data_IF_804650611263
#
_entry.id   IF_804650611263
#
_cell.length_a   1.000
_cell.length_b   1.000
_cell.length_c   1.000
_cell.angle_alpha   90.00
_cell.angle_beta   90.00
_cell.angle_gamma   90.00
#
_symmetry.space_group_name_H-M   'P 1'
#
loop_
_entity.id
_entity.type
_entity.pdbx_description
1 polymer ?
#
# COMPACT_ATOMS: atom_id res chain seq x y z
N UNK A 1 50.78 70.77 -19.79
CA UNK A 1 50.32 71.93 -20.27
C UNK A 1 48.72 72.65 -19.83
N UNK A 2 48.52 73.15 -19.28
CA UNK A 2 49.38 74.67 -19.15
C UNK A 2 48.71 75.40 -18.08
N UNK A 3 49.30 75.69 -17.27
CA UNK A 3 49.13 77.23 -16.43
C UNK A 3 48.04 77.37 -15.48
N UNK A 4 48.40 78.64 -14.64
CA UNK A 4 47.39 79.22 -13.77
C UNK A 4 47.25 80.82 -13.90
N UNK A 5 46.21 81.45 -12.98
CA UNK A 5 46.93 81.60 -11.85
C UNK A 5 45.69 82.47 -10.61
N UNK A 6 46.24 82.71 -9.33
CA UNK A 6 45.62 83.14 -8.34
C UNK A 6 45.52 84.98 -8.30
N UNK A 7 44.97 85.52 -7.27
CA UNK A 7 44.90 86.09 -6.35
C UNK A 7 44.21 85.44 -5.39
N UNK A 8 44.35 86.03 -3.53
CA UNK A 8 45.21 86.78 -2.36
C UNK A 8 44.53 87.86 -2.11
N UNK A 9 43.58 87.99 -0.73
CA UNK A 9 44.26 88.92 0.03
C UNK A 9 44.40 90.37 -0.24
N UNK A 10 43.59 91.70 0.66
CA UNK A 10 43.16 91.70 1.90
C UNK A 10 41.87 92.49 2.14
N UNK A 11 41.38 92.99 3.06
CA UNK A 11 42.25 93.46 4.49
C UNK A 11 41.07 93.14 5.71
N UNK A 12 41.27 93.71 6.96
CA UNK A 12 40.72 94.17 8.16
C UNK A 12 39.65 94.82 8.01
N UNK A 13 38.53 94.85 9.26
CA UNK A 13 37.53 95.98 9.53
C UNK A 13 38.48 97.15 10.15
N UNK A 14 37.47 97.91 10.90
CA UNK A 14 36.53 98.61 11.43
C UNK A 14 35.66 100.07 11.38
N UNK A 15 34.56 100.45 12.04
CA UNK A 15 34.68 101.50 12.93
C UNK A 15 33.99 102.81 12.03
N UNK A 16 32.94 103.40 12.64
CA UNK A 16 32.07 104.51 12.01
C UNK A 16 31.07 104.77 11.87
N UNK A 17 30.43 104.16 13.02
CA UNK A 17 29.59 105.44 13.81
C UNK A 17 29.26 106.77 13.11
N UNK A 18 28.02 106.61 12.65
CA UNK A 18 26.94 107.76 12.15
C UNK A 18 25.92 107.32 11.53
N UNK A 19 24.97 108.12 11.66
CA UNK A 19 23.37 107.65 10.84
C UNK A 19 23.06 106.37 10.99
N UNK A 20 22.65 106.01 12.21
CA UNK A 20 21.89 106.83 13.53
C UNK A 20 20.61 106.95 13.06
N UNK A 21 20.03 107.08 11.99
CA UNK A 21 18.38 107.95 11.31
C UNK A 21 17.29 106.56 10.91
N UNK A 22 17.88 105.71 10.37
CA UNK A 22 16.60 104.87 9.86
C UNK A 22 16.24 103.67 10.66
N UNK A 23 16.66 103.80 12.18
CA UNK A 23 16.34 102.58 13.16
C UNK A 23 14.70 102.80 13.30
N UNK A 24 13.88 103.05 12.20
CA UNK A 24 12.26 103.87 12.44
C UNK A 24 11.54 102.96 11.12
N UNK A 25 11.68 101.86 10.65
CA UNK A 25 11.11 101.24 10.17
C UNK A 25 10.65 99.87 10.20
N UNK A 26 11.41 99.48 11.35
CA UNK A 26 11.70 97.86 11.65
C UNK A 26 10.64 97.21 12.47
N UNK A 27 9.53 98.14 12.53
CA UNK A 27 8.61 97.89 13.75
C UNK A 27 7.13 97.81 13.48
N UNK A 28 6.42 97.63 12.06
CA UNK A 28 4.83 97.33 11.52
C UNK A 28 4.81 96.23 10.40
N UNK A 29 4.32 95.40 10.12
CA UNK A 29 4.08 94.06 10.96
C UNK A 29 3.69 92.63 10.08
N UNK A 30 4.46 91.88 10.53
CA UNK A 30 4.77 90.71 9.95
C UNK A 30 3.85 89.66 9.46
N UNK A 31 3.21 89.09 8.62
CA UNK A 31 1.86 88.39 7.73
C UNK A 31 2.35 87.25 7.03
N UNK A 32 3.56 86.62 7.72
CA UNK A 32 3.98 85.33 6.43
C UNK A 32 3.23 83.90 6.34
N UNK A 33 2.02 84.04 6.07
CA UNK A 33 2.37 82.55 5.70
C UNK A 33 2.63 81.96 5.01
N UNK A 34 3.22 80.74 5.84
CA UNK A 34 4.11 79.73 5.74
C UNK A 34 3.29 78.53 5.25
N UNK A 35 3.06 78.08 3.96
CA UNK A 35 2.76 77.62 3.65
C UNK A 35 4.19 75.97 3.42
N UNK A 36 3.93 75.14 4.61
CA UNK A 36 4.99 74.24 4.69
C UNK A 36 4.49 72.73 3.94
N UNK A 37 4.55 73.34 2.37
CA UNK A 37 4.59 72.13 1.59
C UNK A 37 5.72 71.00 1.91
N UNK A 38 4.98 69.99 2.36
CA UNK A 38 5.79 68.93 3.22
C UNK A 38 6.68 68.43 1.89
N UNK A 39 7.91 68.18 2.29
CA UNK A 39 8.96 68.05 0.91
C UNK A 39 9.39 66.75 0.71
N UNK A 40 8.47 66.22 0.05
CA UNK A 40 8.52 64.57 -0.13
C UNK A 40 9.49 64.75 -1.44
N UNK A 41 10.85 64.01 -1.18
CA UNK A 41 12.14 64.08 -2.35
C UNK A 41 11.32 62.93 -2.88
N UNK A 42 10.76 63.36 -3.82
CA UNK A 42 10.03 62.32 -4.78
C UNK A 42 11.40 61.65 -5.61
N UNK A 43 11.63 60.15 -5.21
CA UNK A 43 12.71 59.23 -5.89
C UNK A 43 12.64 59.62 -7.55
N UNK A 44 13.31 60.27 -8.30
CA UNK A 44 12.91 60.90 -9.42
C UNK A 44 13.86 60.20 -10.54
N UNK A 45 13.86 59.01 -10.24
CA UNK A 45 14.59 58.08 -10.80
C UNK A 45 14.00 56.48 -10.60
N UNK A 46 13.27 56.20 -11.81
CA UNK A 46 11.95 54.64 -11.27
C UNK A 46 13.34 53.79 -11.73
N UNK A 47 13.42 52.73 -10.89
CA UNK A 47 14.69 51.53 -11.02
C UNK A 47 13.74 50.81 -11.95
N UNK A 48 15.19 50.92 -12.56
CA UNK A 48 15.20 50.14 -13.98
C UNK A 48 15.06 48.00 -13.64
N UNK A 49 13.58 47.85 -14.30
CA UNK A 49 13.67 46.59 -14.23
C UNK A 49 13.97 45.87 -15.20
N UNK A 50 13.75 44.44 -15.24
CA UNK A 50 14.14 44.07 -16.20
C UNK A 50 12.88 42.66 -16.16
N UNK A 51 11.97 42.93 -17.95
CA UNK A 51 10.36 42.61 -17.98
C UNK A 51 10.57 41.25 -18.49
N UNK A 52 9.78 40.40 -18.21
CA UNK A 52 9.60 39.24 -19.27
C UNK A 52 8.17 39.30 -19.51
N UNK A 53 7.70 38.89 -20.89
CA UNK A 53 6.20 38.64 -21.36
C UNK A 53 5.26 37.46 -21.24
N UNK A 54 4.80 36.40 -20.00
CA UNK A 54 4.48 35.28 -19.73
C UNK A 54 3.65 35.07 -21.35
N UNK A 55 4.09 34.17 -21.50
CA UNK A 55 3.07 33.14 -23.11
C UNK A 55 2.29 32.24 -22.16
N UNK A 56 1.01 32.19 -22.63
CA UNK A 56 -0.05 30.78 -22.35
C UNK A 56 0.50 29.60 -22.86
N UNK A 57 0.96 28.69 -22.21
CA UNK A 57 1.43 27.40 -22.31
C UNK A 57 0.99 26.50 -21.97
N UNK A 58 0.44 24.81 -22.37
CA UNK A 58 -0.36 24.16 -21.88
C UNK A 58 0.49 23.34 -20.55
N UNK A 59 0.90 23.55 -19.36
CA UNK A 59 1.45 22.77 -18.41
C UNK A 59 0.56 21.23 -18.00
N UNK A 60 0.91 20.38 -18.25
CA UNK A 60 0.88 19.02 -18.35
C UNK A 60 1.47 18.70 -16.74
N UNK A 61 0.60 18.30 -15.65
CA UNK A 61 1.35 17.94 -14.59
C UNK A 61 1.15 16.72 -14.14
N UNK A 62 2.26 16.06 -14.53
CA UNK A 62 2.24 14.29 -13.99
C UNK A 62 2.69 13.88 -12.65
N UNK A 63 1.97 13.09 -11.98
CA UNK A 63 2.38 12.63 -10.52
C UNK A 63 2.24 11.13 -10.51
N UNK A 64 3.89 10.74 -10.19
CA UNK A 64 4.16 9.93 -9.81
C UNK A 64 3.84 9.21 -8.57
N UNK A 65 3.15 7.58 -8.48
CA UNK A 65 2.85 7.29 -7.44
C UNK A 65 3.33 5.94 -7.62
N UNK A 66 4.28 5.41 -6.32
CA UNK A 66 5.53 4.17 -6.63
C UNK A 66 4.07 2.97 -5.89
N UNK A 67 4.11 1.95 -6.46
CA UNK A 67 2.96 0.80 -6.41
C UNK A 67 3.82 -0.57 -6.74
N UNK A 68 3.38 -1.44 -5.90
CA UNK A 68 3.65 -2.83 -6.52
C UNK A 68 3.08 -3.86 -6.86
N UNK A 69 3.38 -4.99 -7.59
CA UNK A 69 2.56 -5.79 -8.13
C UNK A 69 2.48 -7.33 -7.40
N UNK A 70 1.33 -7.75 -7.10
CA UNK A 70 1.00 -8.49 -5.68
C UNK A 70 0.60 -9.95 -6.75
N UNK A 71 0.52 -11.09 -6.39
CA UNK A 71 0.01 -12.31 -6.65
C UNK A 71 -1.86 -12.07 -5.72
N UNK A 72 -2.81 -11.71 -6.91
CA UNK A 72 -4.23 -11.74 -7.08
C UNK A 72 -5.21 -13.10 -5.83
N UNK A 73 -4.39 -14.25 -5.86
CA UNK A 73 -4.34 -15.47 -4.90
C UNK A 73 -2.98 -16.11 -4.49
N UNK A 74 -2.99 -16.63 -3.13
CA UNK A 74 -1.39 -17.28 -2.80
C UNK A 74 -2.17 -18.28 -2.54
N UNK A 75 -1.85 -19.60 -2.72
CA UNK A 75 -2.20 -20.83 -1.91
C UNK A 75 -1.21 -21.60 -1.78
N UNK A 76 -0.89 -21.71 -0.11
CA UNK A 76 0.54 -22.88 -0.03
C UNK A 76 -0.03 -24.30 0.05
N UNK A 77 0.96 -25.20 -0.98
CA UNK A 77 -0.23 -26.60 -0.56
C UNK A 77 0.92 -27.43 0.10
N UNK A 78 -0.17 -28.59 1.51
CA UNK A 78 0.93 -29.10 2.18
C UNK A 78 0.27 -30.48 2.24
N UNK A 79 1.04 -31.62 2.34
CA UNK A 79 0.25 -32.97 2.46
C UNK A 79 -0.57 -32.98 3.48
N UNK A 80 -1.76 -33.56 3.68
CA UNK A 80 -2.50 -34.12 4.84
C UNK A 80 -1.80 -34.80 5.44
N UNK A 81 -0.91 -35.70 5.18
CA UNK A 81 -0.37 -37.16 5.95
C UNK A 81 1.23 -36.91 5.85
N UNK A 82 1.43 -37.23 7.04
CA UNK A 82 2.77 -37.35 6.61
C UNK A 82 3.78 -38.43 5.84
N UNK A 83 4.38 -38.79 4.63
CA UNK A 83 4.58 -39.14 4.29
C UNK A 83 6.07 -38.85 3.09
N UNK A 84 6.55 -39.88 2.60
CA UNK A 84 7.82 -39.78 1.55
C UNK A 84 6.87 -38.88 0.15
N UNK A 85 7.86 -38.56 -0.83
CA UNK A 85 7.47 -38.03 -2.23
C UNK A 85 8.29 -39.22 -2.97
N UNK A 86 7.11 -40.05 -3.38
CA UNK A 86 7.40 -41.26 -4.98
C UNK A 86 7.78 -40.37 -5.82
N UNK A 87 6.85 -39.49 -6.08
CA UNK A 87 7.14 -39.19 -7.50
C UNK A 87 6.65 -37.29 -7.80
N UNK A 88 7.78 -36.54 -8.06
CA UNK A 88 6.93 -35.21 -8.74
C UNK A 88 6.42 -35.57 -10.02
N UNK A 89 5.21 -34.78 -10.25
CA UNK A 89 4.15 -34.95 -11.45
C UNK A 89 4.36 -33.68 -12.50
N UNK A 90 5.12 -32.37 -11.78
CA UNK A 90 5.22 -30.73 -12.40
C UNK A 90 6.52 -30.23 -12.13
N UNK A 91 6.66 -29.53 -12.49
CA UNK A 91 8.03 -28.95 -12.23
C UNK A 91 7.88 -27.02 -12.05
N UNK A 92 8.84 -26.65 -11.31
CA UNK A 92 8.74 -25.21 -11.12
C UNK A 92 8.72 -24.41 -12.20
N UNK A 93 7.09 -23.51 -12.08
CA UNK A 93 6.37 -22.49 -13.20
C UNK A 93 6.04 -23.23 -14.20
N UNK A 94 5.50 -24.08 -14.04
CA UNK A 94 4.36 -25.01 -14.75
C UNK A 94 2.98 -24.42 -14.25
N UNK A 95 2.20 -24.66 -15.13
CA UNK A 95 0.61 -23.82 -15.46
C UNK A 95 -0.17 -25.23 -14.49
N UNK A 96 -0.75 -25.12 -13.43
CA UNK A 96 -1.69 -26.56 -12.85
C UNK A 96 -2.76 -25.87 -12.46
N UNK A 97 -3.96 -26.83 -12.77
CA UNK A 97 -5.71 -26.75 -12.50
C UNK A 97 -5.75 -27.09 -11.19
N UNK A 98 -6.82 -27.07 -10.23
CA UNK A 98 -7.35 -26.96 -9.46
C UNK A 98 -7.91 -28.88 -9.70
N UNK A 99 -7.39 -29.81 -8.66
CA UNK A 99 -7.63 -31.08 -9.14
C UNK A 99 -6.37 -32.18 -9.92
N UNK A 100 -5.17 -31.10 -10.12
CA UNK A 100 -4.32 -31.35 -10.74
C UNK A 100 -3.40 -32.49 -9.92
N UNK A 101 -2.50 -33.62 -9.66
CA UNK A 101 -1.73 -34.42 -8.81
C UNK A 101 -0.70 -33.95 -8.92
N UNK A 102 -0.11 -33.31 -7.86
CA UNK A 102 0.80 -32.33 -8.21
C UNK A 102 1.88 -33.73 -8.18
N UNK A 103 2.31 -34.86 -6.80
CA UNK A 103 2.78 -34.82 -6.24
C UNK A 103 2.46 -36.44 -5.87
N UNK A 104 2.91 -37.63 -6.39
CA UNK A 104 2.82 -38.54 -5.13
C UNK A 104 3.33 -38.75 -3.82
N UNK A 105 2.38 -39.10 -3.19
CA UNK A 105 2.97 -39.84 -1.71
C UNK A 105 3.04 -40.95 -1.51
N UNK A 106 4.14 -41.90 -0.90
CA UNK A 106 3.86 -43.00 -0.44
C UNK A 106 4.59 -43.34 0.92
N UNK A 107 3.50 -43.67 1.45
CA UNK A 107 3.00 -43.73 3.62
C UNK A 107 3.09 -45.46 3.03
N UNK A 108 4.03 -45.84 3.98
CA UNK A 108 3.98 -47.44 4.02
C UNK A 108 3.29 -48.30 4.86
N UNK A 109 2.80 -47.26 5.95
CA UNK A 109 2.17 -47.24 7.09
C UNK A 109 0.46 -47.93 6.56
N UNK A 110 0.41 -46.48 5.88
CA UNK A 110 -1.02 -46.89 5.18
C UNK A 110 -1.45 -47.91 4.35
N UNK A 111 -0.40 -48.39 3.34
CA UNK A 111 -0.52 -49.19 2.51
C UNK A 111 -0.43 -50.83 3.16
N UNK A 112 0.08 -50.80 4.49
CA UNK A 112 0.24 -51.68 5.06
C UNK A 112 -1.22 -52.00 6.31
N UNK A 113 -1.93 -51.02 6.39
CA UNK A 113 -3.42 -50.87 7.27
C UNK A 113 -4.38 -50.88 6.04
N UNK A 114 -4.51 -50.29 4.86
CA UNK A 114 -5.04 -50.81 4.00
C UNK A 114 -5.31 -51.85 3.91
N UNK A 115 -3.90 -52.73 3.55
CA UNK A 115 -3.81 -54.35 3.67
C UNK A 115 -4.15 -55.49 4.60
N UNK A 116 -4.13 -54.89 5.79
CA UNK A 116 -4.97 -55.45 6.79
C UNK A 116 -6.27 -55.12 6.86
N UNK A 117 -7.04 -53.82 7.07
CA UNK A 117 -8.09 -53.70 6.81
C UNK A 117 -8.96 -54.01 5.43
N UNK A 118 -7.82 -54.65 4.08
CA UNK A 118 -8.85 -55.18 3.25
C UNK A 118 -9.13 -57.10 3.85
N UNK A 119 -7.97 -57.38 4.12
CA UNK A 119 -8.26 -59.24 4.18
C UNK A 119 -8.98 -59.04 5.80
N UNK A 120 -9.06 -58.41 6.51
CA UNK A 120 -10.64 -58.19 7.65
C UNK A 120 -12.23 -58.12 7.23
N UNK A 121 -11.75 -56.74 5.90
CA UNK A 121 -13.42 -56.91 5.33
C UNK A 121 -13.73 -58.27 4.40
N UNK A 122 -12.64 -58.59 3.75
CA UNK A 122 -12.80 -60.48 3.31
C UNK A 122 -13.31 -61.01 4.33
N UNK A 123 -12.47 -61.56 5.41
CA UNK A 123 -13.01 -62.30 6.58
C UNK A 123 -14.05 -62.03 6.45
N UNK A 124 -14.87 -60.76 7.00
CA UNK A 124 -15.83 -60.91 7.28
C UNK A 124 -17.00 -60.80 6.50
N UNK A 125 -17.32 -60.97 5.24
CA UNK A 125 -17.48 -61.36 4.27
C UNK A 125 -17.60 -62.99 4.08
N UNK A 126 -16.86 -63.60 4.38
CA UNK A 126 -16.67 -65.17 4.25
C UNK A 126 -17.85 -65.46 5.54
N UNK A 127 -17.48 -65.00 7.04
CA UNK A 127 -18.19 -64.93 7.95
C UNK A 127 -19.82 -65.04 7.62
N UNK A 128 -20.33 -63.94 6.73
CA UNK A 128 -21.54 -63.49 6.73
C UNK A 128 -22.25 -64.53 6.04
N UNK A 129 -21.72 -65.11 4.96
CA UNK A 129 -21.65 -66.17 3.75
C UNK A 129 -22.08 -67.25 4.79
N UNK A 130 -20.92 -67.66 5.39
CA UNK A 130 -20.98 -68.97 6.45
C UNK A 130 -22.57 -68.90 7.69
N UNK A 131 -22.71 -67.43 7.90
CA UNK A 131 -23.75 -67.31 8.96
C UNK A 131 -25.15 -67.24 8.05
N UNK A 132 -25.58 -67.45 6.99
CA UNK A 132 -26.19 -67.25 6.12
C UNK A 132 -26.35 -68.60 5.62
N UNK A 133 -25.51 -69.75 5.51
CA UNK A 133 -25.16 -70.89 5.32
C UNK A 133 -25.96 -71.57 6.47
N UNK A 134 -25.47 -71.16 7.38
CA UNK A 134 -26.16 -71.95 8.71
C UNK A 134 -27.41 -71.52 9.63
N UNK A 135 -28.42 -70.43 9.16
CA UNK A 135 -29.35 -70.25 8.85
C UNK A 135 -30.55 -71.06 7.82
N UNK A 136 -30.05 -71.27 6.58
CA UNK A 136 -30.41 -72.12 6.02
C UNK A 136 -30.86 -73.38 6.43
N UNK A 137 -29.28 -73.89 6.89
CA UNK A 137 -29.11 -75.50 8.00
C UNK A 137 -30.26 -75.32 8.96
N UNK A 138 -30.10 -74.34 9.86
CA UNK A 138 -30.97 -74.48 10.70
C UNK A 138 -32.96 -74.44 10.69
N UNK A 139 -33.09 -73.72 9.44
CA UNK A 139 -34.46 -73.63 9.14
C UNK A 139 -34.90 -75.51 8.34
N UNK A 140 -33.74 -75.88 7.80
CA UNK A 140 -34.16 -77.16 7.60
C UNK A 140 -34.09 -77.82 8.44
N UNK A 141 -33.52 -77.89 9.73
CA UNK A 141 -33.65 -79.01 10.92
C UNK A 141 -35.53 -78.43 11.45
N UNK A 142 -36.01 -76.86 11.73
CA UNK A 142 -36.81 -76.70 12.30
C UNK A 142 -37.78 -77.46 11.18
N UNK A 143 -37.82 -77.46 10.24
CA UNK A 143 -38.76 -78.14 9.35
C UNK A 143 -38.63 -79.89 9.63
N UNK A 144 -37.44 -80.27 9.43
CA UNK A 144 -37.53 -81.41 10.42
C UNK A 144 -37.65 -81.88 10.95
N UNK A 145 -37.68 -81.02 12.21
CA UNK A 145 -38.34 -81.29 13.89
C UNK A 145 -39.91 -81.37 14.00
N UNK A 146 -40.94 -80.20 13.02
CA UNK A 146 -41.73 -80.38 12.42
C UNK A 146 -42.87 -81.41 11.43
N UNK A 147 -42.42 -81.73 10.72
CA UNK A 147 -42.84 -83.38 10.47
C UNK A 147 -42.43 -84.71 11.22
N UNK A 148 -41.37 -84.50 12.48
CA UNK A 148 -41.55 -85.73 13.14
C UNK A 148 -42.54 -85.48 14.30
N UNK A 149 -42.90 -84.20 14.55
CA UNK A 149 -43.48 -83.94 15.51
C UNK A 149 -45.04 -84.35 15.31
N UNK A 150 -45.40 -83.95 13.70
CA UNK A 150 -46.80 -83.74 12.71
C UNK A 150 -47.23 -85.66 12.89
N UNK A 151 -46.10 -85.87 12.29
CA UNK A 151 -45.97 -87.78 12.69
C UNK A 151 -46.34 -88.46 13.70
N UNK A 152 -45.77 -88.33 15.14
CA UNK A 152 -45.60 -88.26 16.58
C UNK A 152 -47.01 -88.13 16.49
N UNK A 153 -47.92 -87.06 16.81
CA UNK A 153 -49.52 -86.24 16.97
C UNK A 153 -50.14 -87.07 15.93
N UNK A 154 -49.90 -88.22 14.69
CA UNK A 154 -50.71 -88.81 14.14
C UNK A 154 -50.75 -90.26 14.56
N UNK A 155 -50.18 -90.73 15.16
CA UNK A 155 -49.98 -91.49 16.02
C UNK A 155 -50.56 -91.62 17.33
N UNK A 156 -51.28 -90.82 17.54
CA UNK A 156 -51.94 -90.63 18.86
C UNK A 156 -53.50 -90.45 18.80
#
# INVERSE_FOLDING_TARGET
MRHAPWPLIPDRSPCGRLLAFCLLAALAAPGCGHEEKAHYTSVSKPPTVRLIHPEVRKIVRVVGQPSFIESYERTSIYPKLTGYIEKWNVDIGDKVKKGDVLATLFVPELVEDFGTKKATVKLDEERVELARTLVEVADADVKAAKARLDEAKAIL
#
